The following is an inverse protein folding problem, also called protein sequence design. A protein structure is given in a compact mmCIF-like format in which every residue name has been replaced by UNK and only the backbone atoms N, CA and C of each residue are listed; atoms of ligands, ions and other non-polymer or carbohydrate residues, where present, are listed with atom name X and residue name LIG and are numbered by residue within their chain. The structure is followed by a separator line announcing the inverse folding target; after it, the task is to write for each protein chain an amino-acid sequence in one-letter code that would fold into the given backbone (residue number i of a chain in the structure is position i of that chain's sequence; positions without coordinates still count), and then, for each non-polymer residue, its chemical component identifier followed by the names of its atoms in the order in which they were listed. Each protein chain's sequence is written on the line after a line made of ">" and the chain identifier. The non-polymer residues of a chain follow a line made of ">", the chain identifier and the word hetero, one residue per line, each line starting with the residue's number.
data_IF_566591875658
#
_entry.id   IF_566591875658
#
_cell.length_a   1.000
_cell.length_b   1.000
_cell.length_c   1.000
_cell.angle_alpha   90.00
_cell.angle_beta   90.00
_cell.angle_gamma   90.00
#
_symmetry.space_group_name_H-M   'P 1'
#
loop_
_entity.id
_entity.type
_entity.pdbx_description
1 polymer ?
#
# COMPACT_ATOMS: atom_id res chain seq x y z
N UNK A 1 -0.65 3.32 -27.06
CA UNK A 1 -0.12 3.77 -25.90
C UNK A 1 -0.88 2.52 -24.90
N UNK A 2 -0.13 1.71 -24.01
CA UNK A 2 0.02 0.45 -23.10
C UNK A 2 -0.49 1.25 -21.69
N UNK A 3 -1.49 1.04 -21.09
CA UNK A 3 -2.23 1.36 -19.66
C UNK A 3 -1.88 0.06 -19.05
N UNK A 4 -1.45 0.67 -17.84
CA UNK A 4 -0.95 -0.03 -16.68
C UNK A 4 -2.26 -0.37 -15.86
N UNK A 5 -2.95 -1.34 -15.48
CA UNK A 5 -4.60 -1.26 -15.17
C UNK A 5 -4.59 -2.92 -14.50
N UNK A 6 -5.37 -3.05 -13.28
CA UNK A 6 -6.07 -3.86 -12.32
C UNK A 6 -6.26 -4.59 -13.76
N UNK A 7 -6.48 -6.38 -13.65
CA UNK A 7 -7.04 -7.11 -14.33
C UNK A 7 -8.93 -6.86 -14.39
N UNK A 8 -9.86 -6.66 -15.67
CA UNK A 8 -10.74 -6.29 -15.92
C UNK A 8 -11.43 -5.00 -15.20
N UNK A 9 -10.43 -3.86 -14.85
CA UNK A 9 -10.70 -2.77 -14.57
C UNK A 9 -10.36 -1.84 -15.81
N UNK A 10 -11.27 -0.72 -15.97
CA UNK A 10 -10.99 0.47 -17.00
C UNK A 10 -10.03 1.07 -17.22
N UNK A 11 -9.52 1.59 -17.66
CA UNK A 11 -8.27 2.84 -17.84
C UNK A 11 -8.76 4.15 -16.79
N UNK A 12 -9.92 4.17 -16.93
CA UNK A 12 -10.74 5.67 -16.57
C UNK A 12 -11.38 5.57 -14.97
N UNK A 13 -10.97 3.97 -14.36
CA UNK A 13 -11.57 3.36 -13.29
C UNK A 13 -10.56 2.83 -12.39
N UNK A 14 -8.81 3.20 -13.30
CA UNK A 14 -8.03 2.25 -12.94
C UNK A 14 -6.78 3.56 -11.99
N UNK A 15 -7.10 4.25 -11.15
CA UNK A 15 -6.42 5.49 -9.97
C UNK A 15 -5.90 4.44 -9.27
N UNK A 16 -4.40 4.66 -9.78
CA UNK A 16 -3.09 3.62 -8.97
C UNK A 16 -2.81 4.40 -8.01
N UNK A 17 -2.81 4.42 -6.72
CA UNK A 17 -2.08 4.48 -5.51
C UNK A 17 -0.76 4.74 -5.27
N UNK A 18 0.10 4.35 -5.99
CA UNK A 18 1.79 4.23 -6.17
C UNK A 18 1.97 2.89 -7.89
N UNK A 19 3.35 3.29 -7.48
CA UNK A 19 3.78 2.46 -8.54
C UNK A 19 5.07 2.85 -8.27
N UNK A 20 5.83 1.21 -8.66
CA UNK A 20 7.60 1.01 -8.39
C UNK A 20 8.41 0.16 -10.11
N UNK A 21 8.83 0.73 -10.27
CA UNK A 21 9.61 -0.44 -11.24
C UNK A 21 10.56 -1.25 -10.82
N UNK A 22 10.45 -2.35 -11.36
CA UNK A 22 11.35 -3.81 -10.55
C UNK A 22 13.05 -3.59 -11.41
N UNK A 23 13.34 -3.62 -10.67
CA UNK A 23 14.82 -3.11 -10.98
C UNK A 23 15.84 -3.42 -12.50
N UNK A 24 14.92 -4.23 -13.23
CA UNK A 24 15.65 -4.89 -14.57
C UNK A 24 14.03 -5.21 -15.40
N UNK A 25 14.32 -4.75 -16.63
CA UNK A 25 13.80 -5.28 -17.81
C UNK A 25 12.56 -4.40 -17.82
N UNK A 26 10.95 -4.49 -17.98
CA UNK A 26 10.07 -3.68 -17.58
C UNK A 26 8.84 -4.34 -16.52
N UNK A 27 9.64 -5.11 -15.73
CA UNK A 27 8.50 -5.26 -14.61
C UNK A 27 8.71 -4.12 -13.90
N UNK A 28 7.18 -4.04 -12.80
CA UNK A 28 6.81 -3.66 -12.05
C UNK A 28 5.77 -3.74 -11.35
N UNK A 29 5.76 -2.90 -10.30
CA UNK A 29 4.48 -3.36 -9.05
C UNK A 29 3.74 -2.31 -9.05
N UNK A 30 2.48 -2.10 -8.66
CA UNK A 30 1.56 -0.93 -8.57
C UNK A 30 0.31 -1.17 -7.29
N UNK A 31 -0.49 -0.21 -6.79
CA UNK A 31 -1.05 -0.32 -6.11
C UNK A 31 -2.23 0.13 -6.27
N UNK A 32 -3.28 -0.58 -6.43
CA UNK A 32 -4.67 -0.36 -6.42
C UNK A 32 -6.07 -0.73 -5.28
N UNK A 33 -6.48 0.49 -4.92
CA UNK A 33 -7.92 -0.42 -3.85
C UNK A 33 -6.93 -0.75 -3.39
N UNK A 34 -6.10 -0.68 -2.21
CA UNK A 34 -5.00 -1.18 -1.35
C UNK A 34 -4.87 -2.53 -1.38
N UNK A 35 -4.55 -3.27 -2.15
CA UNK A 35 -4.17 -4.31 -2.96
C UNK A 35 -2.66 -4.09 -4.17
N UNK A 36 -1.77 -5.32 -3.84
CA UNK A 36 -0.49 -4.94 -4.51
C UNK A 36 -1.00 -5.62 -5.54
N UNK A 37 -0.14 -5.00 -6.67
CA UNK A 37 -0.28 -6.08 -8.34
C UNK A 37 1.31 -6.09 -8.83
N UNK A 38 1.64 -7.20 -9.48
CA UNK A 38 3.12 -7.65 -10.20
C UNK A 38 2.42 -7.82 -11.52
N UNK A 39 3.51 -6.92 -12.42
CA UNK A 39 3.69 -7.05 -14.27
C UNK A 39 5.19 -7.22 -14.43
N UNK A 40 5.24 -8.59 -15.18
CA UNK A 40 6.52 -8.89 -15.34
C UNK A 40 7.31 -8.48 -16.74
N UNK A 41 6.16 -7.92 -17.37
CA UNK A 41 6.53 -7.49 -18.34
C UNK A 41 5.20 -6.17 -18.75
N UNK A 42 5.77 -4.98 -19.63
CA UNK A 42 4.14 -4.14 -20.29
C UNK A 42 3.20 -4.71 -20.95
N UNK A 43 3.49 -6.21 -21.45
CA UNK A 43 2.31 -6.67 -22.65
C UNK A 43 1.59 -7.89 -21.67
N UNK A 44 2.63 -8.07 -20.34
CA UNK A 44 1.57 -9.73 -19.16
C UNK A 44 0.61 -9.39 -18.85
N UNK A 45 -0.18 -9.36 -18.64
CA UNK A 45 -1.32 -9.13 -17.93
C UNK A 45 -0.80 -9.11 -16.22
N UNK A 46 -1.16 -8.06 -15.28
CA UNK A 46 -0.97 -7.70 -13.97
C UNK A 46 -1.55 -9.10 -13.08
N UNK A 47 -0.44 -9.82 -12.16
CA UNK A 47 -1.30 -10.39 -10.98
C UNK A 47 -1.44 -9.67 -10.21
N UNK A 48 -2.35 -10.26 -9.32
CA UNK A 48 -3.06 -9.48 -7.89
C UNK A 48 -2.24 -10.54 -6.91
N UNK A 49 -1.31 -9.68 -6.37
CA UNK A 49 -1.05 -10.17 -5.05
C UNK A 49 -1.26 -10.45 -3.56
N UNK A 50 -2.35 -9.76 -3.36
CA UNK A 50 -3.25 -9.76 -2.28
C UNK A 50 -4.67 -8.94 -2.83
N UNK A 51 -5.70 -9.59 -1.80
CA UNK A 51 -7.18 -9.30 -1.99
C UNK A 51 -7.87 -8.94 -0.85
N UNK A 52 -6.97 -8.45 0.27
CA UNK A 52 -7.70 -8.09 1.38
C UNK A 52 -7.57 -6.44 1.73
N UNK A 53 -7.00 -5.57 0.74
CA UNK A 53 -7.20 -4.51 0.70
C UNK A 53 -8.27 -4.14 0.88
N UNK A 54 -8.49 -3.28 2.13
CA UNK A 54 -9.89 -2.31 2.26
C UNK A 54 -9.88 -0.96 2.80
N UNK A 55 -10.46 0.07 2.42
CA UNK A 55 -9.93 1.64 2.31
C UNK A 55 -10.44 2.16 3.74
N UNK A 56 -9.45 2.67 3.78
CA UNK A 56 -9.06 3.48 5.21
C UNK A 56 -8.86 2.27 6.41
N UNK A 57 -8.96 1.18 6.09
CA UNK A 57 -8.49 0.05 7.03
C UNK A 57 -7.26 -0.70 6.77
N UNK A 58 -7.07 -1.93 5.98
CA UNK A 58 -5.97 -2.64 5.31
C UNK A 58 -5.44 -1.86 3.76
N UNK A 59 -3.86 -1.45 4.46
CA UNK A 59 -3.38 -0.73 3.29
C UNK A 59 -2.60 -1.96 2.75
N UNK A 60 -1.66 -2.36 1.42
CA UNK A 60 -1.12 -3.36 1.26
C UNK A 60 -0.04 -2.44 0.07
N UNK A 61 1.19 -2.30 0.25
CA UNK A 61 2.06 -1.81 -0.68
C UNK A 61 2.21 -0.01 -0.90
N UNK A 62 1.43 0.32 -0.07
CA UNK A 62 1.37 1.88 0.88
C UNK A 62 0.92 2.07 1.69
N UNK A 63 1.87 2.95 2.42
CA UNK A 63 1.82 3.23 4.00
C UNK A 63 0.01 3.71 3.79
N UNK A 64 -0.46 3.83 5.36
CA UNK A 64 -1.07 4.77 6.11
C UNK A 64 -0.47 5.83 6.06
N UNK A 65 -1.49 6.96 6.81
CA UNK A 65 -1.46 8.33 7.13
C UNK A 65 -0.34 8.18 7.99
N UNK A 66 -0.13 7.74 9.34
CA UNK A 66 1.11 7.94 9.90
C UNK A 66 2.56 7.52 9.59
N UNK A 67 2.12 6.28 8.80
CA UNK A 67 3.64 5.53 8.28
C UNK A 67 3.98 6.70 6.95
N UNK A 68 2.86 7.05 6.17
CA UNK A 68 3.60 8.00 5.23
C UNK A 68 4.49 9.06 5.87
N UNK A 69 3.69 10.07 6.51
CA UNK A 69 4.26 11.15 6.97
C UNK A 69 4.97 11.27 8.46
N UNK A 70 5.25 10.36 9.52
CA UNK A 70 5.81 10.83 10.56
C UNK A 70 7.08 9.20 10.79
N UNK A 71 7.08 8.11 10.27
CA UNK A 71 7.79 7.17 10.12
C UNK A 71 8.76 6.91 8.98
N UNK A 72 8.17 6.68 7.53
CA UNK A 72 9.12 6.36 6.01
C UNK A 72 8.97 7.75 5.49
N UNK A 73 8.22 9.37 5.39
CA UNK A 73 8.52 10.47 4.82
C UNK A 73 8.31 10.19 3.27
N UNK A 74 7.52 9.21 2.99
CA UNK A 74 6.89 8.49 1.74
C UNK A 74 6.19 7.76 1.30
N UNK A 75 5.13 7.63 0.22
CA UNK A 75 4.40 7.43 -0.13
C UNK A 75 3.92 5.84 -0.26
N UNK A 76 5.60 5.11 -0.08
CA UNK A 76 5.98 3.63 -1.14
C UNK A 76 6.35 2.65 0.01
N UNK A 77 5.71 1.43 0.06
CA UNK A 77 6.19 0.20 1.07
C UNK A 77 6.33 -1.33 0.27
N UNK A 78 6.99 -0.94 -0.64
CA UNK A 78 6.99 -1.59 -1.71
C UNK A 78 8.71 -1.59 -1.95
N UNK A 79 9.36 -3.14 -2.31
CA UNK A 79 10.59 -3.23 -2.17
C UNK A 79 10.92 -4.70 -3.12
N UNK A 80 12.13 -3.96 -4.38
CA UNK A 80 12.76 -5.54 -5.34
C UNK A 80 13.59 -5.77 -4.62
N UNK A 81 13.97 -7.31 -4.56
CA UNK A 81 15.05 -7.56 -4.09
C UNK A 81 16.03 -7.60 -5.73
N UNK A 82 17.21 -7.24 -5.30
CA UNK A 82 18.30 -6.61 -6.49
C UNK A 82 18.65 -7.50 -7.69
N UNK A 83 17.72 -8.58 -7.60
CA UNK A 83 18.07 -9.40 -8.73
C UNK A 83 16.21 -9.13 -9.72
N UNK A 84 15.20 -8.77 -8.82
CA UNK A 84 13.78 -8.60 -8.90
C UNK A 84 13.11 -10.07 -8.88
N UNK A 85 13.65 -11.23 -8.32
CA UNK A 85 13.37 -12.33 -7.83
C UNK A 85 12.49 -12.22 -6.62
N UNK A 86 12.20 -11.37 -5.97
CA UNK A 86 11.43 -11.28 -5.01
C UNK A 86 10.78 -9.69 -4.75
N UNK A 87 9.82 -9.52 -4.23
CA UNK A 87 8.99 -8.59 -3.87
C UNK A 87 8.60 -8.31 -2.43
N UNK A 88 9.02 -7.49 -1.43
CA UNK A 88 8.66 -6.95 -0.34
C UNK A 88 7.56 -6.16 -0.54
N UNK A 89 6.39 -6.28 0.52
CA UNK A 89 5.89 -4.68 0.56
C UNK A 89 5.14 -5.05 2.08
N UNK A 90 4.57 -3.86 2.54
CA UNK A 90 4.45 -3.71 4.16
C UNK A 90 2.81 -3.99 4.06
N UNK A 91 2.13 -4.79 4.77
CA UNK A 91 0.33 -4.55 5.14
C UNK A 91 0.53 -3.49 6.31
N UNK A 92 -0.42 -2.53 6.87
CA UNK A 92 -0.92 -1.86 7.24
C UNK A 92 -2.34 -1.54 7.73
N UNK A 93 -2.57 -2.41 8.73
CA UNK A 93 -3.88 -2.64 9.45
C UNK A 93 -4.47 -0.98 10.52
N UNK A 94 -5.35 -0.50 10.06
CA UNK A 94 -5.51 0.40 11.07
C UNK A 94 -7.06 -0.21 11.62
N UNK A 95 -7.36 -1.12 11.22
CA UNK A 95 -8.39 -1.27 11.81
C UNK A 95 -9.20 -0.83 13.10
N UNK A 96 -8.10 -0.82 14.20
CA UNK A 96 -7.95 -0.68 15.75
C UNK A 96 -7.84 0.89 16.01
N UNK A 97 -7.00 1.74 14.78
CA UNK A 97 -6.61 3.11 14.97
C UNK A 97 -8.23 4.19 14.92
N UNK A 98 -8.29 4.69 15.33
CA UNK A 98 -9.47 5.82 15.52
C UNK A 98 -9.42 6.60 14.48
N UNK A 99 -10.65 6.59 14.03
CA UNK A 99 -11.05 7.69 13.04
C UNK A 99 -10.89 8.88 13.28
N UNK A 100 -10.36 10.31 12.56
CA UNK A 100 -10.16 11.41 12.48
C UNK A 100 -10.73 11.76 10.90
N UNK A 101 -12.14 12.84 11.31
CA UNK A 101 -13.17 13.03 10.35
C UNK A 101 -12.53 14.50 10.02
N UNK A 102 -12.25 14.75 8.74
CA UNK A 102 -11.78 15.70 8.21
C UNK A 102 -12.91 16.63 7.40
N UNK A 103 -13.20 17.95 7.60
CA UNK A 103 -14.45 18.47 6.85
C UNK A 103 -14.34 19.04 5.56
N UNK A 104 -15.15 18.46 5.10
CA UNK A 104 -15.18 18.98 3.15
C UNK A 104 -16.04 19.87 3.09
N UNK A 105 -15.85 21.38 2.69
CA UNK A 105 -16.52 22.04 2.35
C UNK A 105 -17.18 22.41 0.81
N UNK A 106 -16.38 21.39 -0.23
CA UNK A 106 -16.44 21.58 -1.75
C UNK A 106 -16.58 22.64 -1.84
N UNK A 107 -17.08 22.78 -3.18
CA UNK A 107 -16.45 24.45 -3.99
C UNK A 107 -17.84 24.92 -3.90
N UNK A 108 -17.24 26.19 -3.69
CA UNK A 108 -18.63 27.30 -3.40
C UNK A 108 -19.69 27.61 -5.12
N UNK A 109 -20.32 27.35 -4.29
CA UNK A 109 -21.72 27.97 -5.28
C UNK A 109 -22.41 26.62 -5.99
N UNK A 110 -21.68 25.56 -5.46
CA UNK A 110 -22.30 23.94 -5.95
C UNK A 110 -23.43 23.66 -5.39
N UNK A 111 -24.29 23.36 -6.30
CA UNK A 111 -25.42 22.09 -5.10
C UNK A 111 -24.98 21.18 -4.45
N UNK A 112 -24.35 20.28 -5.09
CA UNK A 112 -23.43 19.06 -4.55
C UNK A 112 -22.91 19.14 -3.11
N UNK A 113 -23.08 20.47 -2.74
CA UNK A 113 -21.65 20.38 -1.68
C UNK A 113 -22.99 21.33 -0.79
N UNK A 114 -24.05 21.41 -0.68
CA UNK A 114 -24.79 22.27 0.03
C UNK A 114 -24.93 21.93 1.29
N UNK A 115 -24.62 20.52 1.66
CA UNK A 115 -24.17 20.03 3.59
C UNK A 115 -22.52 19.45 3.50
N UNK A 116 -21.96 20.33 4.32
CA UNK A 116 -20.65 19.82 4.58
C UNK A 116 -20.45 18.05 4.64
N UNK A 117 -19.69 17.57 4.09
CA UNK A 117 -19.39 16.18 3.89
C UNK A 117 -18.14 16.33 4.84
N UNK A 118 -17.53 15.03 5.13
CA UNK A 118 -16.26 14.74 5.98
C UNK A 118 -15.24 13.19 5.24
N UNK A 119 -14.21 13.63 5.30
CA UNK A 119 -13.45 12.84 4.67
C UNK A 119 -12.35 12.16 6.04
N UNK A 120 -12.83 10.48 6.39
CA UNK A 120 -12.14 9.73 7.35
C UNK A 120 -10.88 9.94 7.23
N UNK A 121 -9.84 9.72 8.24
CA UNK A 121 -8.61 9.37 8.29
C UNK A 121 -8.14 8.30 9.40
N UNK A 122 -7.82 7.29 9.37
CA UNK A 122 -7.40 7.01 10.77
C UNK A 122 -6.18 7.88 10.87
N UNK A 123 -5.90 8.07 12.01
CA UNK A 123 -5.00 8.56 12.97
C UNK A 123 -5.12 8.72 14.64
N UNK A 124 -4.07 8.23 14.58
CA UNK A 124 -3.56 7.70 15.92
C UNK A 124 -3.18 9.35 16.87
N UNK A 125 -3.47 9.25 17.72
CA UNK A 125 -2.90 10.66 18.78
C UNK A 125 -2.29 10.13 19.86
N UNK A 126 -1.33 10.85 20.83
CA UNK A 126 -0.57 9.88 21.85
C UNK A 126 -1.63 9.47 22.68
N UNK A 127 -1.01 8.38 23.24
CA UNK A 127 -1.71 7.05 24.07
C UNK A 127 -3.30 6.87 23.52
N UNK A 128 -3.23 6.73 21.65
CA UNK A 128 -4.34 5.61 21.26
C UNK A 128 -3.26 4.74 20.51
N UNK A 129 -4.11 3.49 20.04
CA UNK A 129 -3.53 2.12 19.36
C UNK A 129 -3.07 2.87 18.26
N UNK A 130 -1.64 2.59 17.56
CA UNK A 130 -0.97 2.69 16.18
C UNK A 130 -1.18 1.25 15.75
N UNK A 131 -1.45 1.12 14.11
CA UNK A 131 -1.71 0.67 13.11
C UNK A 131 -0.79 -0.58 13.22
N UNK A 132 -1.18 -1.31 13.48
CA UNK A 132 -0.35 -2.95 13.40
C UNK A 132 0.51 -3.07 11.72
N UNK A 133 1.27 -3.29 12.00
CA UNK A 133 2.32 -3.58 10.23
C UNK A 133 3.29 -5.13 10.29
N UNK A 134 3.24 -5.43 9.15
CA UNK A 134 3.36 -6.87 8.62
C UNK A 134 4.11 -6.97 7.53
N UNK A 135 5.77 -7.43 7.14
CA UNK A 135 6.24 -7.42 5.49
C UNK A 135 5.90 -8.32 4.92
N UNK A 136 5.57 -8.69 3.47
CA UNK A 136 4.99 -9.77 3.10
C UNK A 136 6.28 -9.77 1.97
N UNK A 137 7.30 -11.35 2.00
CA UNK A 137 8.02 -11.33 0.74
C UNK A 137 7.32 -12.33 0.26
N UNK A 138 6.87 -11.80 -1.17
CA UNK A 138 6.41 -12.81 -2.58
C UNK A 138 7.73 -13.02 -3.14
N UNK A 139 7.80 -14.46 -3.54
CA UNK A 139 8.96 -14.69 -4.60
C UNK A 139 8.15 -14.89 -5.71
N UNK A 140 8.64 -14.01 -6.65
CA UNK A 140 8.15 -13.98 -8.33
C UNK A 140 7.82 -15.37 -8.51
N UNK A 141 8.51 -16.16 -9.21
CA UNK A 141 8.67 -17.54 -10.08
C UNK A 141 7.74 -18.78 -8.93
N UNK A 142 8.20 -18.67 -7.82
CA UNK A 142 6.88 -19.86 -7.36
C UNK A 142 5.53 -19.27 -7.27
N UNK A 143 5.49 -18.34 -6.80
CA UNK A 143 4.20 -17.21 -6.27
C UNK A 143 4.23 -17.80 -4.92
N UNK A 144 4.76 -17.90 -3.79
CA UNK A 144 5.11 -18.20 -2.39
C UNK A 144 5.35 -16.94 -1.68
N UNK A 145 4.55 -16.66 -0.73
CA UNK A 145 4.56 -15.61 0.52
C UNK A 145 5.00 -16.31 1.59
N UNK A 146 6.19 -15.21 2.37
CA UNK A 146 7.13 -15.20 3.51
C UNK A 146 6.18 -13.81 4.05
N UNK A 147 5.66 -14.40 5.20
CA UNK A 147 4.65 -13.23 6.33
C UNK A 147 6.43 -13.12 7.85
N UNK A 148 6.75 -11.84 7.71
CA UNK A 148 7.41 -11.75 8.76
C UNK A 148 6.61 -10.85 9.83
N UNK A 149 6.54 -11.56 11.19
CA UNK A 149 5.84 -10.49 11.97
C UNK A 149 7.01 -9.48 12.60
N UNK A 150 6.18 -8.88 13.16
CA UNK A 150 7.33 -8.44 14.27
C UNK A 150 8.07 -9.06 15.68
N UNK A 151 9.03 -9.07 15.69
CA UNK A 151 9.58 -9.57 17.11
C UNK A 151 9.09 -10.10 18.22
N UNK A 152 8.35 -10.76 18.98
CA UNK A 152 7.36 -11.37 19.84
C UNK A 152 7.98 -10.54 21.45
N UNK A 153 8.78 -10.02 21.63
CA UNK A 153 9.51 -9.25 22.81
C UNK A 153 9.21 -7.78 22.44
N UNK A 154 8.68 -7.04 21.80
CA UNK A 154 8.41 -5.82 21.16
C UNK A 154 7.21 -5.38 21.51
N UNK A 155 7.05 -4.15 21.75
CA UNK A 155 5.08 -4.04 22.99
C UNK A 155 5.49 -2.99 21.38
N UNK A 156 3.91 -2.56 21.12
CA UNK A 156 3.91 -1.80 19.88
C UNK A 156 5.03 -1.58 18.71
N UNK A 157 5.49 -2.38 18.20
CA UNK A 157 6.55 -2.20 17.11
C UNK A 157 6.27 -1.46 16.20
N UNK A 158 7.30 -0.71 15.32
CA UNK A 158 7.30 0.14 14.15
C UNK A 158 7.69 -0.44 13.30
N UNK A 159 7.83 -0.07 11.93
CA UNK A 159 8.81 -0.69 10.92
C UNK A 159 9.22 0.26 10.34
N UNK A 160 10.62 0.96 10.94
CA UNK A 160 10.93 1.94 10.33
C UNK A 160 11.70 2.00 8.92
N UNK A 161 12.13 0.86 8.62
CA UNK A 161 13.08 0.47 7.16
C UNK A 161 13.01 -0.63 6.66
N UNK A 162 12.82 -0.96 5.13
CA UNK A 162 12.82 -2.56 4.66
C UNK A 162 13.92 -2.58 3.87
N UNK A 163 15.03 -3.44 3.49
CA UNK A 163 16.06 -3.12 2.68
C UNK A 163 16.25 -4.81 2.39
N UNK A 164 16.39 -5.02 0.94
CA UNK A 164 17.25 -6.46 0.91
C UNK A 164 19.16 -6.09 1.06
N UNK A 165 19.25 -6.76 1.38
CA UNK A 165 20.64 -6.80 2.01
C UNK A 165 21.78 -7.80 1.24
N UNK A 166 20.57 -8.87 0.34
CA UNK A 166 21.23 -9.84 -0.81
C UNK A 166 19.93 -10.39 -1.21
N UNK A 167 20.20 -11.61 -2.49
CA UNK A 167 19.14 -12.10 -2.87
C UNK A 167 18.30 -13.01 -1.90
N UNK A 168 18.62 -13.85 -0.78
CA UNK A 168 18.56 -14.77 0.71
C UNK A 168 17.00 -14.15 0.90
#
# INVERSE_FOLDING_TARGET
>A
MINIVPPGVAAEDATLQNFVWGPSGTSLSFVYANNVYYQQSLTTPAQQLTTTGLENDICHGVPDWVYEEEVFGSNNAIWFSTDGAKLAYATFNDSEVRVMKIPHFGVPGSVEYQYTTHRDIRYPKPGTKNPSVMVTIRNIATNTDTKLNAPSDLEEPILKTVSFVGND
#
